data_IF_900522274979
#
_entry.id   IF_900522274979
#
_cell.length_a   1.000
_cell.length_b   1.000
_cell.length_c   1.000
_cell.angle_alpha   90.00
_cell.angle_beta   90.00
_cell.angle_gamma   90.00
#
_symmetry.space_group_name_H-M   'P 1'
#
loop_
_entity.id
_entity.type
_entity.pdbx_description
1 polymer ?
#
# COMPACT_ATOMS: atom_id res chain seq x y z
N UNK A 1 11.29 22.09 6.70
CA UNK A 1 9.70 22.29 7.22
C UNK A 1 9.85 22.86 8.36
N UNK A 2 11.40 23.25 9.31
CA UNK A 2 11.42 23.89 10.68
C UNK A 2 11.22 25.56 10.32
N UNK A 3 12.03 26.00 8.86
CA UNK A 3 12.02 27.29 8.49
C UNK A 3 10.91 28.01 8.23
N UNK A 4 9.50 26.57 7.51
CA UNK A 4 7.99 27.11 7.36
C UNK A 4 7.39 27.47 8.50
N UNK A 5 7.65 26.38 9.80
CA UNK A 5 7.27 26.69 10.71
C UNK A 5 7.25 28.05 11.59
N UNK A 6 8.43 28.12 11.77
CA UNK A 6 8.92 29.18 12.04
C UNK A 6 8.22 30.85 11.33
N UNK A 7 8.03 31.13 9.99
CA UNK A 7 7.34 31.85 9.14
C UNK A 7 6.15 31.99 9.30
N UNK A 8 5.51 31.06 9.31
CA UNK A 8 3.92 30.72 9.95
C UNK A 8 3.66 31.70 11.52
N UNK A 9 4.85 31.15 12.29
CA UNK A 9 4.57 31.55 13.50
C UNK A 9 5.00 32.91 13.85
N UNK A 10 5.48 33.87 12.75
CA UNK A 10 5.77 34.86 12.64
C UNK A 10 4.62 35.58 12.39
N UNK A 11 3.98 35.67 10.70
CA UNK A 11 2.63 35.92 10.45
C UNK A 11 2.09 36.20 11.73
N UNK A 12 1.83 35.04 12.58
CA UNK A 12 0.40 35.45 13.44
C UNK A 12 1.01 35.83 14.71
N UNK A 13 2.41 36.19 14.68
CA UNK A 13 2.83 37.16 15.80
C UNK A 13 2.68 38.73 15.40
N UNK A 14 2.93 39.12 14.12
CA UNK A 14 3.32 40.40 13.88
C UNK A 14 1.41 40.64 13.55
N UNK A 15 0.84 39.96 13.29
CA UNK A 15 -0.64 40.08 12.65
C UNK A 15 -1.57 39.06 12.86
N UNK A 16 -2.02 39.20 14.17
CA UNK A 16 -2.84 38.27 14.78
C UNK A 16 -4.45 38.69 14.13
N UNK A 17 -4.42 39.62 13.33
CA UNK A 17 -5.75 39.60 13.13
C UNK A 17 -5.52 39.08 11.24
N UNK A 18 -4.80 38.50 10.70
CA UNK A 18 -4.21 38.32 9.58
C UNK A 18 -5.34 37.48 8.82
N UNK A 19 -5.97 37.81 7.96
CA UNK A 19 -7.09 37.38 6.79
C UNK A 19 -7.07 35.96 6.91
N UNK A 20 -6.22 35.54 6.64
CA UNK A 20 -5.56 33.85 6.65
C UNK A 20 -5.12 33.55 7.75
N UNK A 21 -5.46 33.77 8.57
CA UNK A 21 -4.67 33.26 10.15
C UNK A 21 -5.29 31.55 10.24
N UNK A 22 -7.01 31.57 10.25
CA UNK A 22 -7.42 30.06 10.22
C UNK A 22 -6.50 29.07 9.37
N UNK A 23 -5.83 29.41 8.04
CA UNK A 23 -5.36 28.64 7.13
C UNK A 23 -3.76 28.58 7.73
N UNK A 24 -3.30 29.54 7.81
CA UNK A 24 -1.81 29.23 9.11
C UNK A 24 -2.25 28.44 9.58
N UNK A 25 -2.77 28.25 10.64
CA UNK A 25 -3.29 27.15 12.06
C UNK A 25 -3.77 25.77 11.65
N UNK A 26 -3.90 25.96 10.27
CA UNK A 26 -4.26 24.27 9.59
C UNK A 26 -3.08 24.00 8.95
N UNK A 27 -2.15 24.45 8.37
CA UNK A 27 -0.49 24.45 7.68
C UNK A 27 0.18 23.84 9.10
N UNK A 28 -0.06 25.14 10.16
CA UNK A 28 0.74 24.57 11.03
C UNK A 28 0.73 23.13 11.82
N UNK A 29 -0.85 22.87 12.28
CA UNK A 29 -1.37 21.70 12.69
C UNK A 29 -0.90 20.20 11.83
N UNK A 30 -0.95 20.70 10.38
CA UNK A 30 -0.72 19.41 9.38
C UNK A 30 0.92 19.74 9.32
N UNK A 31 1.90 20.63 9.61
CA UNK A 31 3.29 20.30 9.84
C UNK A 31 3.50 19.56 11.06
N UNK A 32 3.32 20.35 12.10
CA UNK A 32 3.60 19.38 13.51
C UNK A 32 3.06 18.22 13.79
N UNK A 33 1.86 17.94 12.92
CA UNK A 33 1.40 16.00 12.66
C UNK A 33 2.55 15.50 12.49
N UNK A 34 3.29 16.14 11.39
CA UNK A 34 4.67 15.27 10.58
C UNK A 34 5.76 15.07 11.44
N UNK A 35 6.18 16.23 12.17
CA UNK A 35 6.71 16.13 12.99
C UNK A 35 6.79 15.23 14.23
N UNK A 36 5.57 14.77 14.41
CA UNK A 36 5.44 13.65 15.68
C UNK A 36 4.84 14.60 17.05
N UNK A 37 5.05 16.12 16.66
CA UNK A 37 4.63 17.19 17.79
C UNK A 37 3.07 16.93 17.72
N UNK A 38 2.28 16.17 18.40
CA UNK A 38 0.87 16.07 18.06
C UNK A 38 0.05 17.29 19.37
N UNK A 39 0.86 17.57 20.30
CA UNK A 39 0.24 18.69 21.02
C UNK A 39 0.22 19.86 20.55
N UNK A 40 1.26 20.15 19.65
CA UNK A 40 1.07 21.69 19.05
C UNK A 40 0.43 21.25 17.79
N UNK A 41 0.15 20.53 17.51
CA UNK A 41 -0.78 20.19 16.14
C UNK A 41 -1.86 20.21 16.70
N UNK A 42 -2.41 19.61 17.56
CA UNK A 42 -4.14 19.33 18.31
C UNK A 42 -4.42 21.13 18.83
N UNK A 43 -3.24 21.73 19.65
CA UNK A 43 -3.90 23.17 19.50
C UNK A 43 -4.03 23.97 18.55
N UNK A 44 -3.31 23.76 17.12
CA UNK A 44 -3.32 24.65 16.06
C UNK A 44 -4.75 24.31 15.33
N UNK A 45 -5.83 22.81 15.28
CA UNK A 45 -6.42 22.46 14.77
C UNK A 45 -7.52 22.98 16.24
N UNK A 46 -7.87 22.86 17.12
CA UNK A 46 -8.69 23.77 17.79
C UNK A 46 -9.32 25.34 17.73
N UNK A 47 -7.66 25.92 17.38
CA UNK A 47 -7.46 27.41 17.13
C UNK A 47 -8.70 27.52 15.71
N UNK A 48 -8.12 26.35 15.00
CA UNK A 48 -8.69 26.81 13.50
C UNK A 48 -10.13 26.19 13.15
N UNK A 49 -10.89 25.48 14.45
CA UNK A 49 -12.00 24.57 14.33
C UNK A 49 -12.85 26.35 14.99
N UNK A 50 -12.30 26.70 15.95
CA UNK A 50 -12.89 28.24 16.91
C UNK A 50 -13.07 29.61 15.29
N UNK A 51 -12.21 29.53 15.19
CA UNK A 51 -12.09 30.62 13.55
C UNK A 51 -13.22 30.31 11.97
N UNK A 52 -13.75 31.14 12.65
CA UNK A 52 -14.55 31.26 10.89
C UNK A 52 -13.94 32.31 9.53
N UNK A 53 -12.53 31.80 10.19
CA UNK A 53 -12.46 32.69 8.98
C UNK A 53 -11.75 31.56 7.45
N UNK A 54 -11.98 32.18 6.22
CA UNK A 54 -11.65 31.38 4.84
C UNK A 54 -10.77 29.91 5.40
N UNK A 55 -10.74 28.60 5.16
CA UNK A 55 -10.09 27.93 5.32
C UNK A 55 -10.41 26.83 4.11
N UNK A 56 -8.94 25.88 4.18
CA UNK A 56 -8.62 25.46 2.03
C UNK A 56 -9.67 23.98 3.14
N UNK A 57 -10.11 23.42 3.98
CA UNK A 57 -10.64 22.39 5.19
C UNK A 57 -11.70 22.75 5.85
N UNK A 58 -13.11 22.09 5.52
CA UNK A 58 -14.01 21.94 6.33
C UNK A 58 -13.63 21.85 7.38
N UNK A 59 -15.03 22.20 8.53
CA UNK A 59 -14.89 21.97 9.86
C UNK A 59 -14.53 20.49 9.99
N UNK A 60 -15.34 19.41 9.34
CA UNK A 60 -15.72 18.47 9.18
C UNK A 60 -14.16 17.37 9.30
N UNK A 61 -13.78 18.04 7.63
CA UNK A 61 -12.24 17.48 7.23
C UNK A 61 -11.33 18.07 8.96
N UNK A 62 -10.98 19.17 9.71
CA UNK A 62 -10.39 19.70 10.65
C UNK A 62 -10.82 18.57 11.16
N UNK A 63 -11.70 18.28 11.83
CA UNK A 63 -12.15 17.08 13.33
C UNK A 63 -11.58 15.65 12.67
N UNK A 64 -11.76 15.13 11.38
CA UNK A 64 -11.11 14.26 11.00
C UNK A 64 -9.69 14.19 11.44
N UNK A 65 -9.13 15.04 11.05
CA UNK A 65 -7.65 15.23 11.28
C UNK A 65 -7.19 15.10 13.00
N UNK A 66 -8.11 15.10 13.67
CA UNK A 66 -8.24 15.58 15.34
C UNK A 66 -8.34 14.49 15.62
N UNK A 67 -9.38 13.34 15.05
CA UNK A 67 -9.27 12.03 15.34
C UNK A 67 -8.29 11.17 14.85
N UNK A 68 -7.59 11.18 13.71
CA UNK A 68 -6.54 10.76 13.18
C UNK A 68 -5.10 11.34 14.19
N UNK A 69 -5.19 12.60 14.79
CA UNK A 69 -3.94 12.88 15.74
C UNK A 69 -4.19 11.82 17.66
N UNK A 70 -5.50 11.60 17.79
CA UNK A 70 -5.61 10.55 18.57
C UNK A 70 -5.15 9.15 18.51
N UNK A 71 -5.88 9.18 17.41
CA UNK A 71 -4.81 7.52 16.94
C UNK A 71 -3.59 7.05 16.65
N UNK A 72 -2.63 8.74 16.25
CA UNK A 72 -1.09 8.36 16.11
C UNK A 72 -0.50 8.46 17.89
N UNK A 73 -1.79 9.38 19.09
CA UNK A 73 -1.35 9.18 19.70
C UNK A 73 -1.31 8.27 20.84
N UNK A 74 -2.05 6.88 20.47
CA UNK A 74 -2.56 6.19 20.36
C UNK A 74 -3.54 6.07 21.41
N UNK A 75 -4.56 6.73 21.63
CA UNK A 75 -5.44 7.42 22.60
C UNK A 75 -6.84 5.94 21.13
N UNK A 76 -6.59 5.18 21.46
CA UNK A 76 -7.52 4.40 20.22
C UNK A 76 -8.95 4.31 20.38
N UNK A 77 -9.40 4.22 21.78
CA UNK A 77 -10.51 4.74 22.04
C UNK A 77 -11.56 5.77 21.74
N UNK A 78 -10.58 7.15 22.24
CA UNK A 78 -11.35 8.72 21.77
C UNK A 78 -11.13 8.43 20.46
N UNK A 79 -10.12 7.93 19.40
CA UNK A 79 -10.16 7.91 18.18
C UNK A 79 -11.23 7.45 17.55
N UNK A 80 -11.68 6.12 18.06
CA UNK A 80 -12.98 5.32 17.68
C UNK A 80 -14.18 6.25 17.82
N UNK A 81 -14.22 7.19 19.14
CA UNK A 81 -15.18 7.46 19.65
C UNK A 81 -15.62 8.98 18.14
N UNK A 82 -14.81 9.62 17.82
CA UNK A 82 -14.48 10.55 17.50
C UNK A 82 -14.93 10.35 16.01
N UNK A 83 -14.33 9.19 15.35
CA UNK A 83 -14.47 9.34 13.89
C UNK A 83 -15.66 8.40 13.99
N UNK A 84 -16.35 7.70 14.82
CA UNK A 84 -18.07 7.43 15.06
C UNK A 84 -18.67 8.86 14.64
N UNK A 85 -18.57 9.34 15.81
CA UNK A 85 -19.14 10.83 15.73
C UNK A 85 -19.49 11.39 14.59
N UNK A 86 -18.47 11.49 13.51
CA UNK A 86 -18.37 12.09 12.57
C UNK A 86 -19.38 11.27 11.46
N UNK A 87 -19.03 9.96 11.64
CA UNK A 87 -19.73 9.55 10.78
C UNK A 87 -21.80 9.76 11.50
N UNK A 88 -21.89 10.44 12.27
CA UNK A 88 -23.49 10.71 12.49
C UNK A 88 -23.65 11.94 12.03
N UNK A 89 -22.77 13.11 11.46
CA UNK A 89 -23.35 14.07 11.16
C UNK A 89 -23.87 13.86 9.61
N UNK A 90 -25.00 15.05 9.37
CA UNK A 90 -26.43 14.96 8.66
C UNK A 90 -25.12 14.73 7.23
N UNK A 91 -24.85 15.96 7.13
CA UNK A 91 -24.12 16.56 5.48
C UNK A 91 -22.79 15.96 5.30
N UNK A 92 -22.01 14.63 5.73
CA UNK A 92 -20.64 14.01 5.60
C UNK A 92 -20.55 13.90 4.10
N UNK A 93 -19.41 14.88 3.51
CA UNK A 93 -19.11 14.50 2.17
C UNK A 93 -18.83 12.39 1.53
N UNK A 94 -18.62 12.19 0.36
CA UNK A 94 -18.63 10.69 0.14
C UNK A 94 -17.15 10.66 0.43
N UNK A 95 -16.49 11.35 -0.02
CA UNK A 95 -14.84 11.11 -0.01
C UNK A 95 -14.38 11.09 1.36
N UNK A 96 -14.98 12.00 2.18
CA UNK A 96 -14.47 11.41 3.98
C UNK A 96 -15.09 10.94 4.67
N UNK A 97 -16.54 10.27 4.15
CA UNK A 97 -17.03 9.12 4.39
C UNK A 97 -16.20 8.07 4.66
N UNK A 98 -15.95 8.16 3.08
CA UNK A 98 -14.71 6.58 2.62
C UNK A 98 -13.77 7.09 3.19
N UNK A 99 -13.09 7.91 3.57
CA UNK A 99 -11.69 7.57 4.76
C UNK A 99 -11.68 7.89 6.33
N UNK A 100 -12.68 8.11 6.28
CA UNK A 100 -13.31 7.42 8.07
C UNK A 100 -13.86 6.35 8.26
N UNK A 101 -14.57 5.84 7.31
CA UNK A 101 -14.40 4.32 7.01
C UNK A 101 -13.43 3.47 6.94
N UNK A 102 -12.07 4.01 5.74
CA UNK A 102 -11.33 3.81 5.83
C UNK A 102 -10.04 3.57 6.99
N UNK A 103 -9.99 4.68 8.02
CA UNK A 103 -9.28 4.74 8.83
C UNK A 103 -9.73 3.50 10.16
N UNK A 104 -10.89 3.52 10.58
CA UNK A 104 -11.77 3.06 11.27
C UNK A 104 -11.39 1.28 10.99
N UNK A 105 -11.85 0.83 10.30
CA UNK A 105 -11.37 0.04 9.27
C UNK A 105 -9.85 -0.92 9.46
N UNK A 106 -8.85 -0.18 9.05
CA UNK A 106 -7.44 -0.41 9.77
C UNK A 106 -7.55 0.03 11.15
N UNK A 107 -7.71 0.40 11.60
CA UNK A 107 -7.54 0.89 13.27
C UNK A 107 -7.66 -0.93 14.07
N UNK A 108 -9.05 -0.99 12.97
CA UNK A 108 -9.69 -2.40 13.84
C UNK A 108 -8.95 -3.83 14.21
N UNK A 109 -8.05 -3.60 12.48
CA UNK A 109 -7.24 -4.80 11.96
C UNK A 109 -6.25 -4.31 12.87
N UNK A 110 -5.39 -3.52 12.78
CA UNK A 110 -4.22 -3.35 13.59
C UNK A 110 -4.17 -3.18 14.88
N UNK A 111 -5.14 -2.78 15.73
CA UNK A 111 -4.92 -2.64 17.01
C UNK A 111 -5.66 -3.55 17.57
N UNK A 112 -5.01 -3.97 18.67
CA UNK A 112 -5.24 -4.92 19.63
C UNK A 112 -6.42 -4.88 20.84
N UNK A 113 -6.32 -3.40 21.22
CA UNK A 113 -7.02 -3.01 22.18
C UNK A 113 -8.64 -2.63 22.26
N UNK A 114 -9.16 -2.54 20.61
CA UNK A 114 -10.20 -2.36 20.32
C UNK A 114 -11.33 -3.84 20.45
N UNK A 115 -10.63 -4.86 21.36
CA UNK A 115 -11.54 -5.92 21.34
C UNK A 115 -11.26 -7.17 21.14
N UNK A 116 -11.80 -8.34 20.77
CA UNK A 116 -11.22 -9.86 20.43
C UNK A 116 -11.28 -9.81 19.01
N UNK A 117 -10.50 -10.72 18.55
CA UNK A 117 -9.60 -10.68 17.57
C UNK A 117 -10.66 -10.81 16.51
N UNK A 118 -12.10 -11.95 16.41
CA UNK A 118 -12.91 -12.51 15.73
C UNK A 118 -13.70 -11.57 15.53
N UNK A 119 -13.70 -10.77 16.19
CA UNK A 119 -14.94 -9.51 16.41
C UNK A 119 -14.14 -8.54 15.78
N UNK A 120 -12.99 -8.15 15.76
CA UNK A 120 -12.18 -6.97 15.13
C UNK A 120 -12.14 -7.04 13.90
N UNK A 121 -11.48 -8.07 13.10
CA UNK A 121 -11.63 -8.58 11.76
C UNK A 121 -12.36 -8.17 11.08
N UNK A 122 -14.11 -9.31 11.68
CA UNK A 122 -15.10 -8.95 11.16
C UNK A 122 -15.79 -7.43 10.67
N UNK A 123 -15.25 -6.58 11.95
CA UNK A 123 -15.78 -5.03 12.04
C UNK A 123 -15.10 -4.34 11.16
N UNK A 124 -13.28 -4.49 10.99
CA UNK A 124 -12.27 -4.44 10.22
C UNK A 124 -13.25 -4.34 8.65
N UNK A 125 -13.43 -5.86 8.13
CA UNK A 125 -13.87 -5.25 6.54
C UNK A 125 -15.27 -4.62 6.43
N UNK A 126 -16.21 -5.04 7.54
CA UNK A 126 -16.97 -4.04 7.07
C UNK A 126 -17.32 -3.14 7.24
N UNK A 127 -16.48 -1.79 7.93
CA UNK A 127 -15.79 -0.85 7.57
C UNK A 127 -14.99 -0.84 5.97
N UNK A 128 -14.64 -1.77 6.05
CA UNK A 128 -13.63 -1.24 4.37
C UNK A 128 -14.75 -1.36 3.51
N UNK A 129 -15.70 -2.58 3.66
CA UNK A 129 -17.00 -2.20 2.65
C UNK A 129 -17.43 -0.86 2.52
N UNK A 130 -17.99 -0.51 3.44
CA UNK A 130 -18.38 0.70 3.78
C UNK A 130 -17.63 2.14 3.04
N UNK A 131 -16.61 1.49 3.17
CA UNK A 131 -15.83 2.74 2.87
C UNK A 131 -15.55 2.99 1.17
N UNK A 132 -15.69 1.30 0.74
CA UNK A 132 -15.59 1.55 -1.20
C UNK A 132 -16.62 1.47 -1.59
N UNK A 133 -18.28 1.52 -0.94
CA UNK A 133 -19.43 1.98 -1.28
C UNK A 133 -19.27 3.59 -1.51
N UNK A 134 -18.68 4.39 -0.48
CA UNK A 134 -19.31 5.32 -0.39
C UNK A 134 -17.67 6.23 -1.70
N UNK A 135 -16.68 5.49 -1.97
CA UNK A 135 -15.71 6.10 -2.80
C UNK A 135 -15.16 4.65 -3.53
N UNK A 136 -15.94 3.96 -4.46
CA UNK A 136 -15.45 2.91 -5.05
C UNK A 136 -14.21 3.20 -6.13
N UNK A 137 -13.42 4.43 -5.93
CA UNK A 137 -12.44 4.86 -7.04
C UNK A 137 -11.31 4.52 -6.53
N UNK A 138 -11.18 4.41 -4.83
CA UNK A 138 -10.25 4.20 -3.58
C UNK A 138 -9.59 2.72 -3.98
N UNK A 139 -8.30 2.73 -4.57
CA UNK A 139 -7.74 1.47 -4.73
C UNK A 139 -6.94 1.25 -3.32
N UNK A 140 -6.83 2.15 -2.27
CA UNK A 140 -6.31 2.05 -0.90
C UNK A 140 -7.41 1.16 0.11
N UNK A 141 -8.61 1.76 -0.41
CA UNK A 141 -9.41 0.74 0.63
C UNK A 141 -9.59 -1.05 0.30
N UNK A 142 -9.27 -0.67 -1.63
CA UNK A 142 -9.30 -2.51 -1.69
C UNK A 142 -8.30 -2.61 -1.59
N UNK A 143 -6.78 -2.66 -1.21
CA UNK A 143 -5.51 -2.83 -0.52
C UNK A 143 -5.67 -3.36 0.68
N UNK A 144 -6.25 -2.59 1.97
CA UNK A 144 -6.56 -2.46 2.94
C UNK A 144 -7.66 -3.97 3.42
N UNK A 145 -8.69 -4.03 2.44
CA UNK A 145 -9.61 -5.02 2.74
C UNK A 145 -9.45 -6.40 2.14
N UNK A 146 -8.08 -6.36 0.81
CA UNK A 146 -7.50 -7.10 0.71
C UNK A 146 -6.60 -7.99 1.46
N UNK A 147 -6.02 -7.19 2.75
CA UNK A 147 -5.19 -7.58 3.92
C UNK A 147 -6.24 -8.20 4.53
N UNK A 148 -6.89 -7.23 4.98
CA UNK A 148 -7.92 -8.22 5.93
C UNK A 148 -8.65 -9.34 5.51
N UNK A 149 -9.08 -9.91 4.73
CA UNK A 149 -9.30 -10.98 4.10
C UNK A 149 -7.83 -11.73 3.86
N UNK A 150 -6.81 -11.51 3.73
CA UNK A 150 -5.31 -12.34 3.55
C UNK A 150 -5.13 -12.90 5.16
N UNK A 151 -5.21 -12.09 6.29
CA UNK A 151 -5.18 -12.05 7.90
C UNK A 151 -6.70 -13.27 8.00
N UNK A 152 -7.85 -13.15 7.57
CA UNK A 152 -9.30 -14.13 7.91
C UNK A 152 -8.81 -15.58 7.09
N UNK A 153 -7.45 -15.83 6.23
CA UNK A 153 -7.74 -17.16 5.78
C UNK A 153 -8.56 -17.20 3.92
N UNK A 154 -9.18 -15.92 3.77
CA UNK A 154 -10.07 -15.81 2.70
C UNK A 154 -8.98 -15.61 1.24
N UNK A 155 -8.06 -16.68 0.82
CA UNK A 155 -7.37 -16.15 -0.17
C UNK A 155 -8.02 -15.29 -1.32
N UNK A 156 -9.09 -15.85 -1.87
CA UNK A 156 -9.82 -15.64 -2.91
C UNK A 156 -10.21 -14.54 -2.74
N UNK A 157 -10.82 -13.88 -2.14
CA UNK A 157 -11.46 -12.27 -1.79
C UNK A 157 -10.76 -11.33 -1.52
N UNK A 158 -9.07 -12.17 -0.69
CA UNK A 158 -7.66 -11.05 -0.97
C UNK A 158 -7.34 -11.09 -2.50
N UNK A 159 -7.49 -11.84 -3.11
CA UNK A 159 -6.59 -11.72 -4.36
C UNK A 159 -7.72 -10.56 -5.37
N UNK A 160 -8.51 -11.03 -5.19
CA UNK A 160 -9.76 -9.82 -6.07
C UNK A 160 -9.46 -8.68 -5.55
N UNK A 161 -9.38 -8.18 -3.94
CA UNK A 161 -9.52 -7.20 -3.70
C UNK A 161 -8.20 -6.53 -3.81
N UNK A 162 -7.06 -7.14 -3.74
CA UNK A 162 -5.51 -6.64 -4.52
C UNK A 162 -5.09 -6.48 -6.13
N UNK A 163 -6.24 -7.26 -6.74
CA UNK A 163 -6.23 -6.91 -8.10
C UNK A 163 -7.15 -5.42 -8.33
N UNK A 164 -8.09 -5.34 -7.95
CA UNK A 164 -8.76 -4.38 -7.90
C UNK A 164 -7.90 -3.26 -7.09
N UNK A 165 -7.15 -3.44 -6.94
CA UNK A 165 -6.67 -1.86 -6.03
C UNK A 165 -5.64 -1.57 -7.15
N UNK A 166 -4.88 -2.56 -7.75
CA UNK A 166 -4.31 -1.90 -8.86
C UNK A 166 -4.64 -1.88 -10.11
N UNK A 167 -5.87 -2.23 -10.48
CA UNK A 167 -6.71 -1.68 -11.41
C UNK A 167 -7.40 -0.35 -11.31
N UNK A 168 -7.55 -0.22 -10.05
CA UNK A 168 -7.87 1.45 -9.85
C UNK A 168 -6.27 2.45 -10.13
N UNK A 169 -4.99 1.96 -10.13
CA UNK A 169 -4.00 2.63 -10.35
C UNK A 169 -3.62 2.71 -8.88
N UNK A 170 -4.06 2.41 -7.71
CA UNK A 170 -3.20 2.93 -6.93
C UNK A 170 -2.47 2.02 -6.00
N UNK A 171 -2.19 0.54 -6.68
CA UNK A 171 -1.21 -0.70 -6.63
C UNK A 171 -0.14 0.79 -5.99
N UNK A 172 0.86 0.04 -4.92
CA UNK A 172 1.82 0.31 -4.85
C UNK A 172 2.72 -1.08 -4.45
N UNK A 173 4.04 -0.24 -4.13
CA UNK A 173 4.89 -2.08 -3.81
C UNK A 173 4.68 -2.62 -2.98
N UNK A 174 3.43 -2.21 -1.85
CA UNK A 174 3.08 -3.24 -0.83
C UNK A 174 2.18 -4.21 -1.31
N UNK A 175 1.69 -3.96 -1.97
CA UNK A 175 0.16 -4.39 -2.84
C UNK A 175 0.78 -5.21 -3.57
N UNK A 176 1.87 -5.84 -4.44
CA UNK A 176 2.64 -6.22 -5.35
C UNK A 176 3.04 -7.45 -4.47
N UNK A 177 3.80 -6.99 -3.28
CA UNK A 177 4.32 -7.32 -2.35
C UNK A 177 3.20 -8.47 -1.48
N UNK A 178 2.01 -8.41 -1.67
CA UNK A 178 0.57 -9.22 -0.77
C UNK A 178 0.55 -9.72 -1.90
N UNK A 179 0.26 -9.54 -2.81
CA UNK A 179 -0.30 -10.62 -4.24
C UNK A 179 1.12 -11.30 -4.17
N UNK A 180 2.10 -11.39 -4.08
CA UNK A 180 3.09 -12.17 -4.26
C UNK A 180 3.05 -13.54 -3.01
N UNK A 181 2.76 -12.99 -1.78
CA UNK A 181 2.76 -13.90 -0.36
C UNK A 181 1.58 -14.49 -0.71
N UNK A 182 0.39 -14.36 -0.90
CA UNK A 182 -0.74 -15.05 -2.20
C UNK A 182 -0.71 -15.80 -2.27
N UNK A 183 0.23 -15.84 -3.83
CA UNK A 183 0.99 -16.69 -4.75
C UNK A 183 1.56 -17.81 -4.33
N UNK A 184 2.88 -17.61 -3.14
CA UNK A 184 3.63 -18.23 -2.29
C UNK A 184 2.87 -18.89 -1.81
N UNK A 185 1.63 -18.47 -0.67
CA UNK A 185 1.29 -19.37 -0.12
C UNK A 185 0.12 -20.81 -0.67
N UNK A 186 -0.26 -20.24 -2.17
CA UNK A 186 -0.73 -21.44 -3.02
C UNK A 186 0.37 -22.18 -3.86
N UNK A 187 1.38 -22.03 -3.13
CA UNK A 187 2.41 -22.98 -4.21
C UNK A 187 2.71 -22.70 -5.19
N UNK A 188 2.29 -21.56 -5.90
CA UNK A 188 2.46 -20.96 -7.40
C UNK A 188 3.72 -20.04 -7.54
N UNK A 189 4.56 -20.73 -7.62
CA UNK A 189 6.32 -19.80 -7.21
C UNK A 189 6.72 -18.69 -8.38
N UNK A 190 5.97 -19.16 -9.57
CA UNK A 190 6.11 -18.83 -10.79
C UNK A 190 5.47 -17.38 -10.89
N UNK A 191 4.14 -16.96 -10.35
CA UNK A 191 3.33 -16.00 -10.45
C UNK A 191 3.84 -15.38 -9.21
N UNK A 192 4.11 -15.60 -8.14
CA UNK A 192 4.72 -15.26 -6.71
C UNK A 192 5.63 -14.61 -7.07
N UNK A 193 6.91 -15.47 -8.28
CA UNK A 193 8.62 -14.02 -8.85
C UNK A 193 7.91 -13.36 -9.18
N UNK A 194 6.61 -13.14 -10.26
CA UNK A 194 6.39 -11.47 -10.88
C UNK A 194 5.71 -10.92 -9.95
N UNK A 195 5.08 -11.17 -9.28
CA UNK A 195 4.48 -10.45 -8.97
C UNK A 195 5.62 -9.50 -7.74
N UNK A 196 6.81 -10.16 -7.03
CA UNK A 196 7.85 -9.73 -6.00
C UNK A 196 8.51 -8.81 -7.13
N UNK A 197 8.49 -9.53 -8.19
CA UNK A 197 9.88 -8.63 -9.48
C UNK A 197 9.34 -7.45 -9.66
N UNK A 198 7.54 -6.92 -9.95
CA UNK A 198 6.33 -5.99 -9.90
C UNK A 198 7.09 -5.09 -8.44
N UNK A 199 6.79 -5.32 -7.71
CA UNK A 199 6.90 -4.97 -6.05
C UNK A 199 8.39 -3.98 -6.46
N UNK A 200 9.68 -4.89 -6.39
CA UNK A 200 10.66 -4.13 -6.68
C UNK A 200 11.11 -3.29 -7.94
N UNK A 201 10.23 -3.60 -8.55
CA UNK A 201 10.49 -2.48 -10.00
C UNK A 201 9.77 -1.13 -9.41
N UNK A 202 8.47 -1.05 -8.81
CA UNK A 202 7.72 -0.09 -8.52
C UNK A 202 8.78 0.40 -7.49
N UNK A 203 9.28 -0.17 -6.22
CA UNK A 203 10.23 0.73 -5.33
C UNK A 203 11.24 -0.49 -5.04
N UNK A 204 12.72 -0.03 -5.76
CA UNK A 204 13.98 -0.49 -5.46
C UNK A 204 14.48 -0.70 -4.22
N UNK A 205 14.09 0.30 -3.16
CA UNK A 205 14.01 0.07 -1.51
C UNK A 205 13.10 -0.79 -1.22
N UNK A 206 12.43 -1.27 -1.34
CA UNK A 206 11.11 -2.35 -1.04
C UNK A 206 11.39 -3.66 -0.24
N UNK A 207 12.21 -2.89 1.08
CA UNK A 207 12.84 -4.57 2.04
C UNK A 207 11.78 -5.38 2.10
N UNK A 208 10.71 -5.50 2.39
CA UNK A 208 9.69 -6.14 2.43
C UNK A 208 9.73 -7.63 1.12
N UNK A 209 9.75 -6.71 -0.11
CA UNK A 209 9.44 -7.58 -1.58
C UNK A 209 10.45 -8.44 -1.86
N UNK A 210 12.14 -7.80 -1.47
CA UNK A 210 13.28 -8.11 -1.53
C UNK A 210 13.58 -9.38 -0.48
N UNK A 211 13.01 -9.42 1.04
CA UNK A 211 13.36 -10.97 1.83
C UNK A 211 12.02 -11.72 1.29
N UNK A 212 11.17 -11.10 0.63
CA UNK A 212 10.09 -12.38 0.60
C UNK A 212 10.31 -12.75 -1.00
N UNK A 213 10.97 -12.21 -1.91
CA UNK A 213 11.67 -12.79 -2.99
C UNK A 213 13.05 -13.77 -2.68
N UNK A 214 13.80 -13.40 -1.87
CA UNK A 214 14.82 -14.47 -1.12
C UNK A 214 13.96 -15.71 -0.72
N UNK A 215 12.94 -15.33 0.38
CA UNK A 215 12.40 -16.46 0.68
C UNK A 215 12.13 -17.22 -0.21
N UNK A 216 11.63 -16.93 -1.35
CA UNK A 216 10.62 -17.85 -2.33
C UNK A 216 11.90 -18.74 -3.05
N UNK A 217 12.97 -18.14 -3.53
CA UNK A 217 14.43 -18.35 -3.95
C UNK A 217 14.68 -19.57 -2.86
N UNK A 218 14.97 -19.53 -1.79
CA UNK A 218 15.25 -20.31 -0.60
C UNK A 218 14.44 -21.79 -0.84
N UNK A 219 12.73 -21.36 -0.88
CA UNK A 219 11.96 -22.72 -0.82
C UNK A 219 12.03 -23.19 -2.44
N UNK A 220 12.58 -22.74 -3.58
CA UNK A 220 13.00 -22.98 -4.68
C UNK A 220 14.49 -23.89 -4.96
N UNK A 221 15.26 -24.09 -3.50
CA UNK A 221 16.18 -24.64 -4.03
C UNK A 221 17.32 -23.97 -4.65
N UNK A 222 17.22 -22.58 -4.65
CA UNK A 222 17.97 -21.16 -5.02
C UNK A 222 19.08 -21.04 -4.29
N UNK A 223 19.76 -21.32 -3.94
CA UNK A 223 20.05 -20.29 -2.59
C UNK A 223 21.16 -18.77 -3.45
N UNK A 224 21.85 -19.74 -4.33
CA UNK A 224 22.86 -17.71 -4.53
C UNK A 224 21.28 -17.00 -5.35
N UNK A 225 20.42 -17.27 -5.73
CA UNK A 225 19.66 -15.92 -6.57
C UNK A 225 19.16 -15.43 -5.22
N UNK A 226 18.75 -16.30 -4.07
CA UNK A 226 18.47 -15.82 -2.74
C UNK A 226 19.17 -15.10 -2.14
N UNK A 227 20.33 -15.47 -2.13
CA UNK A 227 21.66 -14.69 -1.35
C UNK A 227 21.44 -12.75 -1.90
N UNK A 228 21.12 -12.84 -3.06
CA UNK A 228 21.59 -11.73 -3.85
C UNK A 228 20.30 -10.57 -3.55
N UNK A 229 18.84 -11.61 -3.25
CA UNK A 229 17.77 -10.46 -2.97
C UNK A 229 18.05 -10.31 -1.66
N UNK A 230 18.71 -10.70 -0.54
CA UNK A 230 18.93 -10.39 0.70
C UNK A 230 19.96 -9.51 0.95
N UNK A 231 20.87 -9.55 0.13
CA UNK A 231 21.55 -8.48 -0.14
C UNK A 231 20.97 -7.11 -0.44
N UNK A 232 20.34 -7.18 -1.28
CA UNK A 232 19.68 -6.07 -1.79
C UNK A 232 18.59 -5.36 -0.77
N UNK A 233 18.27 -6.65 -0.39
CA UNK A 233 16.74 -6.27 0.87
C UNK A 233 17.46 -5.33 1.91
N UNK A 234 19.54 -5.46 2.24
CA UNK A 234 19.97 -4.71 3.54
C UNK A 234 20.59 -3.14 2.59
N UNK A 235 20.66 -3.50 1.28
CA UNK A 235 21.07 -2.23 0.88
C UNK A 235 19.91 -0.88 0.87
N UNK A 236 19.12 -1.42 0.32
CA UNK A 236 17.71 -0.09 0.39
C UNK A 236 17.40 0.57 1.89
N UNK A 237 18.36 -0.34 3.19
CA UNK A 237 17.45 0.54 4.44
C UNK A 237 18.17 2.09 4.61
N UNK A 238 16.89 2.57 4.98
CA UNK A 238 16.69 3.63 5.93
C UNK A 238 15.88 3.05 6.98
N UNK A 239 14.90 2.00 6.95
CA UNK A 239 14.38 1.19 8.56
C UNK A 239 14.79 0.25 8.87
N UNK A 240 14.15 -0.25 9.78
CA UNK A 240 14.89 -1.53 10.63
C UNK A 240 14.75 -2.92 9.45
N UNK A 241 16.04 -3.13 9.26
CA UNK A 241 16.09 -3.91 8.11
C UNK A 241 15.39 -5.74 9.48
N UNK A 242 14.74 -6.70 8.95
CA UNK A 242 14.73 -8.18 10.08
C UNK A 242 16.07 -8.31 10.16
N UNK A 243 16.10 -9.02 11.83
CA UNK A 243 17.19 -8.80 12.69
C UNK A 243 17.47 -10.63 11.91
N UNK A 244 16.75 -10.89 11.71
CA UNK A 244 17.27 -12.74 11.22
C UNK A 244 17.27 -13.01 9.72
N UNK A 245 17.40 -11.55 8.91
CA UNK A 245 18.09 -11.17 7.58
C UNK A 245 19.70 -11.59 7.76
N UNK A 246 20.69 -11.10 8.74
CA UNK A 246 22.03 -10.58 8.73
C UNK A 246 22.91 -12.25 9.10
N UNK A 247 22.10 -12.81 10.31
CA UNK A 247 22.48 -14.18 9.94
C UNK A 247 22.21 -15.02 9.54
N UNK A 248 21.10 -15.27 8.06
CA UNK A 248 20.66 -15.92 6.82
C UNK A 248 21.78 -15.91 6.02
N UNK A 249 21.83 -14.54 5.73
CA UNK A 249 23.18 -14.01 4.75
C UNK A 249 24.51 -14.49 5.13
N UNK A 250 24.85 -14.57 6.16
CA UNK A 250 26.06 -15.15 6.60
C UNK A 250 26.12 -16.73 6.42
N UNK A 251 24.66 -17.33 6.71
CA UNK A 251 24.45 -18.70 6.68
C UNK A 251 24.50 -19.51 4.74
N UNK A 252 24.03 -18.34 4.35
CA UNK A 252 23.94 -18.89 2.81
C UNK A 252 25.49 -18.46 2.03
N UNK A 253 26.10 -18.13 2.56
CA UNK A 253 27.40 -16.96 2.48
C UNK A 253 28.65 -18.74 2.73
N UNK A 254 28.40 -18.82 3.86
CA UNK A 254 29.21 -20.14 4.25
C UNK A 254 28.45 -21.48 3.10
N UNK A 255 27.44 -21.75 3.40
CA UNK A 255 26.76 -22.76 2.51
C UNK A 255 27.69 -22.90 1.03
N UNK A 256 27.66 -21.69 0.39
CA UNK A 256 27.76 -21.49 -1.34
C UNK A 256 28.94 -22.04 -1.35
N UNK A 257 30.41 -21.30 -0.42
CA UNK A 257 31.68 -21.11 -0.13
C UNK A 257 31.91 -22.74 -0.13
N UNK A 258 31.26 -23.32 0.69
CA UNK A 258 31.63 -24.72 1.10
C UNK A 258 31.08 -25.85 0.49
N UNK A 259 30.31 -25.46 -0.90
CA UNK A 259 29.37 -26.26 -1.80
C UNK A 259 30.32 -27.37 -2.95
N UNK A 260 30.31 -28.23 -3.11
CA UNK A 260 31.35 -29.00 -4.12
C UNK A 260 31.11 -27.80 -5.18
N UNK A 261 32.10 -27.57 -6.72
CA UNK A 261 32.00 -27.36 -7.75
C UNK A 261 30.50 -27.85 -8.54
N UNK A 262 29.92 -26.82 -8.90
CA UNK A 262 28.70 -26.95 -9.43
C UNK A 262 29.24 -28.54 -10.61
N UNK A 263 27.87 -29.47 -9.81
CA UNK A 263 27.81 -30.46 -10.89
C UNK A 263 26.60 -30.28 -11.13
N UNK A 264 26.36 -30.19 -12.43
CA UNK A 264 25.27 -29.75 -13.60
C UNK A 264 23.87 -30.90 -13.29
N UNK A 265 23.38 -30.58 -11.99
CA UNK A 265 22.49 -31.83 -11.79
C UNK A 265 21.33 -31.37 -10.53
N UNK A 266 20.57 -30.34 -11.16
CA UNK A 266 19.10 -30.33 -10.77
C UNK A 266 18.40 -28.87 -11.73
N UNK A 267 17.26 -29.23 -12.40
CA UNK A 267 16.73 -28.22 -13.44
C UNK A 267 16.14 -27.01 -12.58
N UNK A 268 16.52 -25.92 -12.75
CA UNK A 268 16.01 -24.53 -11.95
C UNK A 268 14.59 -24.32 -11.87
N UNK A 269 13.90 -23.99 -11.02
CA UNK A 269 12.74 -23.88 -10.96
C UNK A 269 11.72 -22.77 -11.20
N UNK A 270 13.10 -21.67 -11.14
CA UNK A 270 12.84 -20.17 -11.07
C UNK A 270 13.67 -19.83 -12.02
N UNK A 271 13.66 -18.75 -13.14
CA UNK A 271 14.37 -17.73 -13.73
C UNK A 271 14.89 -17.15 -12.18
N UNK A 272 16.18 -16.69 -12.96
CA UNK A 272 16.88 -15.85 -12.38
C UNK A 272 16.50 -14.46 -12.24
N UNK A 273 16.85 -13.91 -11.39
CA UNK A 273 16.39 -11.97 -10.80
C UNK A 273 16.84 -11.33 -12.01
N UNK A 274 17.71 -11.16 -12.88
CA UNK A 274 18.39 -10.63 -13.91
C UNK A 274 17.26 -11.06 -14.90
N UNK A 275 17.22 -12.40 -15.38
CA UNK A 275 16.16 -12.67 -16.45
C UNK A 275 14.45 -12.22 -15.94
N UNK A 276 14.07 -12.66 -14.99
CA UNK A 276 12.73 -12.10 -14.45
C UNK A 276 12.39 -10.78 -14.10
N UNK A 277 14.00 -9.79 -14.24
CA UNK A 277 13.53 -8.41 -14.49
C UNK A 277 13.25 -7.91 -15.88
N UNK A 278 13.59 -8.89 -16.62
CA UNK A 278 13.43 -7.85 -18.16
C UNK A 278 12.52 -8.62 -19.04
N UNK A 279 11.46 -9.01 -18.24
CA UNK A 279 10.32 -9.79 -18.51
C UNK A 279 9.32 -8.72 -18.71
N UNK A 280 8.56 -8.91 -19.58
CA UNK A 280 7.38 -8.09 -19.61
C UNK A 280 6.42 -8.24 -18.72
N UNK A 281 5.84 -7.26 -17.80
CA UNK A 281 5.33 -7.48 -16.54
C UNK A 281 3.45 -7.84 -17.49
N UNK A 282 3.53 -9.17 -17.49
CA UNK A 282 2.11 -9.60 -17.39
C UNK A 282 0.62 -9.48 -16.87
N UNK A 283 -0.24 -8.32 -17.12
CA UNK A 283 -1.23 -7.90 -16.51
C UNK A 283 -1.83 -8.98 -16.01
N UNK A 284 -2.12 -10.31 -16.81
CA UNK A 284 -3.08 -11.40 -16.70
C UNK A 284 -2.64 -11.93 -15.38
N UNK A 285 -2.77 -11.52 -14.41
CA UNK A 285 -2.95 -12.29 -12.99
C UNK A 285 -4.82 -12.80 -12.68
N UNK A 286 -4.56 -13.82 -13.30
CA UNK A 286 -6.22 -14.72 -12.96
C UNK A 286 -6.03 -15.59 -11.79
N UNK A 287 -6.84 -15.23 -10.97
CA UNK A 287 -7.21 -16.17 -10.06
C UNK A 287 -7.45 -17.59 -10.73
N UNK A 288 -6.77 -18.21 -9.66
CA UNK A 288 -6.98 -20.36 -10.02
C UNK A 288 -8.52 -20.08 -10.76
N UNK A 289 -8.60 -20.26 -11.64
CA UNK A 289 -9.73 -20.95 -12.62
C UNK A 289 -10.03 -22.35 -12.70
N UNK A 290 -11.00 -23.05 -12.18
CA UNK A 290 -10.61 -24.77 -12.54
C UNK A 290 -10.57 -24.97 -14.22
N UNK A 291 -10.62 -26.20 -14.66
CA UNK A 291 -10.23 -26.24 -16.03
C UNK A 291 -11.40 -26.52 -17.01
N UNK A 292 -11.52 -25.68 -17.32
CA UNK A 292 -12.34 -25.88 -19.21
C UNK A 292 -12.03 -25.60 -20.36
N UNK A 293 -11.26 -26.69 -21.18
CA UNK A 293 -11.47 -26.83 -22.85
C UNK A 293 -11.14 -25.60 -24.00
N UNK A 294 -10.06 -25.22 -24.54
CA UNK A 294 -10.29 -25.69 -25.79
C UNK A 294 -10.60 -24.94 -27.17
N UNK A 295 -10.49 -23.47 -27.53
CA UNK A 295 -10.05 -23.33 -28.94
C UNK A 295 -10.59 -22.80 -29.87
N UNK A 296 -10.47 -22.05 -30.82
CA UNK A 296 -8.94 -22.32 -31.33
C UNK A 296 -8.66 -20.55 -32.32
N UNK A 297 -7.62 -20.09 -32.82
CA UNK A 297 -7.49 -19.39 -33.89
C UNK A 297 -7.92 -18.98 -35.25
N UNK A 298 -7.81 -17.75 -36.14
CA UNK A 298 -6.45 -16.76 -36.93
C UNK A 298 -7.09 -15.69 -37.29
N UNK A 299 -6.06 -15.15 -38.77
CA UNK A 299 -5.05 -14.07 -38.72
C UNK A 299 -5.35 -12.77 -39.26
N UNK A 300 -4.35 -11.78 -39.03
CA UNK A 300 -3.70 -11.00 -40.22
C UNK A 300 -4.27 -9.39 -40.19
N UNK A 301 -3.94 -8.66 -40.31
CA UNK A 301 -3.02 -7.44 -41.11
C UNK A 301 -2.59 -6.45 -40.82
N UNK A 302 -1.15 -6.04 -40.66
CA UNK A 302 -0.57 -4.15 -40.83
C UNK A 302 -1.25 -3.06 -41.07
N UNK A 303 -0.86 -2.12 -40.70
CA UNK A 303 -0.04 -0.80 -40.68
C UNK A 303 -0.39 0.58 -40.31
N UNK A 304 0.62 1.18 -39.77
CA UNK A 304 1.52 2.20 -39.70
C UNK A 304 0.73 3.39 -39.04
N UNK A 305 1.13 3.86 -37.80
CA UNK A 305 2.24 5.34 -38.02
C UNK A 305 1.27 6.20 -37.88
N UNK A 306 1.02 7.35 -36.85
CA UNK A 306 1.97 8.18 -36.37
C UNK A 306 1.95 9.35 -35.48
N UNK A 307 3.07 9.44 -34.72
CA UNK A 307 3.12 9.52 -33.51
C UNK A 307 2.50 11.13 -32.55
N UNK A 308 2.23 11.79 -31.40
CA UNK A 308 2.58 12.42 -30.85
C UNK A 308 2.85 12.99 -29.49
N UNK A 309 3.38 13.47 -29.20
CA UNK A 309 4.60 13.10 -27.61
C UNK A 309 3.42 14.21 -26.68
N UNK A 310 3.23 13.62 -25.34
CA UNK A 310 3.45 14.23 -24.33
C UNK A 310 3.72 13.56 -22.96
N UNK A 311 4.60 13.69 -22.17
CA UNK A 311 4.90 13.29 -20.81
C UNK A 311 4.84 12.10 -20.24
N UNK A 312 6.40 11.06 -20.26
CA UNK A 312 6.12 9.80 -19.69
C UNK A 312 6.41 9.83 -18.45
N UNK A 313 5.55 8.98 -17.67
CA UNK A 313 5.56 7.87 -16.32
C UNK A 313 4.61 7.00 -16.38
N UNK A 314 4.61 5.78 -16.45
CA UNK A 314 3.86 4.42 -16.74
C UNK A 314 2.47 4.40 -17.60
N UNK A 315 2.83 3.92 -18.77
CA UNK A 315 2.38 3.38 -19.57
C UNK A 315 2.73 1.46 -19.54
N UNK A 316 2.30 1.35 -18.74
CA UNK A 316 2.17 -0.34 -19.11
C UNK A 316 1.19 -0.58 -20.22
N UNK A 317 1.23 -1.47 -20.86
CA UNK A 317 0.65 -1.56 -21.94
C UNK A 317 -1.30 -1.53 -21.61
N UNK A 318 -2.01 -0.80 -21.23
CA UNK A 318 -3.27 -0.98 -21.27
C UNK A 318 -4.21 -1.76 -22.63
N UNK A 319 -4.24 -2.53 -22.86
CA UNK A 319 -4.88 -3.44 -24.48
C UNK A 319 -6.38 -3.48 -22.82
N UNK A 320 -7.16 -2.43 -23.02
CA UNK A 320 -8.75 -2.55 -22.43
C UNK A 320 -9.87 -3.19 -23.36
N UNK A 321 -9.63 -4.55 -22.96
CA UNK A 321 -11.34 -5.32 -23.59
C UNK A 321 -12.71 -4.13 -22.77
N UNK A 322 -12.36 -3.50 -24.11
CA UNK A 322 -13.86 -2.54 -23.65
C UNK A 322 -15.25 -3.26 -24.84
N UNK A 323 -16.02 -4.45 -24.23
CA UNK A 323 -17.60 -4.28 -24.87
C UNK A 323 -17.68 -3.28 -24.45
N UNK A 324 -18.56 -2.53 -25.81
CA UNK A 324 -19.44 -1.97 -26.75
C UNK A 324 -20.34 -3.06 -26.57
N UNK A 325 -21.49 -2.76 -26.03
CA UNK A 325 -23.26 -3.02 -26.66
C UNK A 325 -23.67 -1.36 -27.05
N UNK A 326 -24.49 -1.70 -27.65
CA UNK A 326 -25.21 -1.07 -28.55
C UNK A 326 -24.93 0.64 -29.08
#
# INVERSE_FOLDING_TARGET
>A
MDVAIKAFQQVLYIDPGFSRANEVHLRLGLMFKVQSDYESSLKHFQSALIDAGPASFSKLEIRFHVAHLYELQNKHRAAREAYETLLQEQELPNHLRADIQRQLGWMYHTVDSLGEKSYRELTAVQYLQKSIEADPKSGQSLYLLGRCYSALGKVHDAFIAYRNSVDKCEGNADTWCSIGVLYQQQNQPIDALQAYICAVQYDKGHTAAWTNLGILYETCNQPRDALACYMNATRGSNKPVNPNLAPRIKFLQQQLANAPMPSVTKPRQLMSIEEAWNLPVTTDMRPATTPSASSPTSPGTNSDRTSTSTSSKCRFYITSSRTKQA
#
